data_IF_166320997280
#
_entry.id   IF_166320997280
#
_cell.length_a   1.000
_cell.length_b   1.000
_cell.length_c   1.000
_cell.angle_alpha   90.00
_cell.angle_beta   90.00
_cell.angle_gamma   90.00
#
_symmetry.space_group_name_H-M   'P 1'
#
loop_
_entity.id
_entity.type
_entity.pdbx_description
1 polymer ?
#
# COMPACT_ATOMS: atom_id res chain seq x y z
N UNK A 1 -23.26 -53.38 -23.62
CA UNK A 1 -21.89 -53.87 -23.45
C UNK A 1 -20.95 -53.54 -24.52
N UNK A 2 -19.07 -52.87 -24.00
CA UNK A 2 -18.58 -52.64 -25.00
C UNK A 2 -18.97 -50.76 -25.36
N UNK A 3 -18.26 -49.89 -26.20
CA UNK A 3 -16.82 -49.71 -25.01
C UNK A 3 -16.42 -48.04 -26.00
N UNK A 4 -16.22 -47.11 -25.17
CA UNK A 4 -14.96 -46.18 -25.29
C UNK A 4 -15.18 -45.14 -27.11
N UNK A 5 -14.83 -44.08 -27.15
CA UNK A 5 -14.23 -43.22 -26.67
C UNK A 5 -14.72 -41.57 -27.58
N UNK A 6 -14.85 -39.97 -27.02
CA UNK A 6 -14.33 -39.15 -27.63
C UNK A 6 -13.95 -38.67 -28.58
N UNK A 7 -15.13 -37.65 -28.96
CA UNK A 7 -14.42 -36.38 -30.08
C UNK A 7 -14.67 -35.17 -29.16
N UNK A 8 -13.52 -34.52 -28.52
CA UNK A 8 -13.89 -33.27 -28.19
C UNK A 8 -13.39 -32.13 -29.15
N UNK A 9 -14.45 -31.13 -29.04
CA UNK A 9 -14.34 -30.33 -30.05
C UNK A 9 -14.98 -28.67 -28.32
N UNK A 10 -13.54 -28.10 -28.50
CA UNK A 10 -13.69 -26.64 -28.15
C UNK A 10 -12.26 -25.92 -28.36
N UNK A 11 -12.87 -24.79 -28.88
CA UNK A 11 -11.64 -23.80 -29.89
C UNK A 11 -11.07 -23.50 -28.92
N UNK A 12 -9.73 -23.91 -29.03
CA UNK A 12 -8.34 -22.88 -28.72
C UNK A 12 -8.17 -21.35 -29.69
N UNK A 13 -8.62 -20.62 -29.44
CA UNK A 13 -8.32 -18.90 -30.34
C UNK A 13 -8.90 -17.89 -29.24
N UNK A 14 -8.15 -17.80 -28.33
CA UNK A 14 -8.27 -16.81 -27.24
C UNK A 14 -7.13 -15.71 -27.04
N UNK A 15 -6.71 -14.87 -27.75
CA UNK A 15 -6.05 -13.52 -27.58
C UNK A 15 -4.73 -14.09 -27.13
N UNK A 16 -3.79 -13.64 -28.39
CA UNK A 16 -2.19 -13.74 -28.04
C UNK A 16 -2.10 -12.42 -27.71
N UNK A 17 -1.69 -10.97 -26.96
CA UNK A 17 -1.26 -9.81 -26.59
C UNK A 17 -0.47 -9.45 -25.60
N UNK A 18 -0.26 -10.36 -24.34
CA UNK A 18 0.70 -10.37 -23.84
C UNK A 18 2.40 -10.70 -23.98
N UNK A 19 2.32 -11.75 -24.55
CA UNK A 19 3.99 -12.46 -24.86
C UNK A 19 4.82 -11.70 -26.34
N UNK A 20 4.28 -10.58 -26.79
CA UNK A 20 4.86 -9.52 -27.47
C UNK A 20 5.72 -8.25 -26.84
N UNK A 21 5.44 -7.85 -26.06
CA UNK A 21 6.33 -7.03 -25.39
C UNK A 21 7.65 -7.57 -24.41
N UNK A 22 7.71 -8.50 -24.45
CA UNK A 22 8.86 -9.06 -23.71
C UNK A 22 10.25 -9.03 -24.35
N UNK A 23 9.93 -9.85 -25.88
CA UNK A 23 11.43 -10.56 -26.58
C UNK A 23 12.18 -8.81 -27.01
N UNK A 24 11.74 -8.15 -27.45
CA UNK A 24 12.58 -6.74 -27.75
C UNK A 24 13.16 -5.90 -26.91
N UNK A 25 13.02 -6.44 -25.51
CA UNK A 25 14.16 -5.62 -24.19
C UNK A 25 15.54 -6.34 -23.80
N UNK A 26 15.80 -7.32 -25.27
CA UNK A 26 16.99 -7.38 -24.98
C UNK A 26 17.80 -6.99 -26.05
N UNK A 27 17.64 -5.86 -26.17
CA UNK A 27 18.84 -4.63 -26.88
C UNK A 27 19.96 -3.43 -26.00
N UNK A 28 20.81 -3.41 -25.49
CA UNK A 28 21.89 -2.69 -24.55
C UNK A 28 20.70 -1.72 -24.00
N UNK A 29 20.58 -1.42 -22.72
CA UNK A 29 19.76 -0.52 -21.64
C UNK A 29 18.83 0.18 -22.11
N UNK A 30 17.70 -0.02 -21.58
CA UNK A 30 16.43 0.37 -20.95
C UNK A 30 16.90 1.38 -20.82
N UNK A 31 16.13 2.69 -21.31
CA UNK A 31 16.22 4.16 -20.57
C UNK A 31 16.28 3.84 -19.10
N UNK A 32 16.95 4.50 -17.87
CA UNK A 32 16.78 4.46 -16.71
C UNK A 32 15.17 4.67 -16.30
N UNK A 33 14.72 5.80 -16.78
CA UNK A 33 13.77 6.42 -17.10
C UNK A 33 12.45 5.23 -17.32
N UNK A 34 12.26 4.20 -17.84
CA UNK A 34 11.85 3.16 -18.33
C UNK A 34 11.77 2.42 -17.72
N UNK A 35 13.02 1.45 -16.70
CA UNK A 35 13.36 0.31 -16.04
C UNK A 35 12.71 1.52 -14.17
N UNK A 36 12.37 2.27 -14.24
CA UNK A 36 11.83 3.34 -12.70
C UNK A 36 10.67 3.28 -13.38
N UNK A 37 9.45 3.92 -14.22
CA UNK A 37 9.02 3.15 -14.82
C UNK A 37 8.00 1.92 -14.61
N UNK A 38 8.75 0.64 -14.95
CA UNK A 38 8.23 -0.36 -14.69
C UNK A 38 8.70 -0.71 -13.05
N UNK A 39 9.26 -0.62 -12.52
CA UNK A 39 9.24 -0.32 -11.13
C UNK A 39 8.03 -0.02 -10.43
N UNK A 40 7.76 1.08 -11.04
CA UNK A 40 6.33 1.87 -10.33
C UNK A 40 5.12 1.57 -10.55
N UNK A 41 5.15 1.18 -11.29
CA UNK A 41 3.73 0.72 -12.19
C UNK A 41 3.09 -0.49 -11.15
N UNK A 42 4.48 -1.86 -10.82
CA UNK A 42 4.90 -2.91 -10.47
C UNK A 42 4.38 -2.46 -8.70
N UNK A 43 4.79 -1.60 -8.37
CA UNK A 43 4.76 -1.30 -6.71
C UNK A 43 3.70 -0.93 -6.70
N UNK A 44 2.91 -0.03 -7.80
CA UNK A 44 1.28 0.50 -7.34
C UNK A 44 0.47 -0.46 -7.58
N UNK A 45 0.77 -1.57 -8.08
CA UNK A 45 -0.39 -3.01 -8.01
C UNK A 45 -0.22 -3.39 -6.89
N UNK A 46 0.90 -4.35 -5.86
CA UNK A 46 1.07 -4.23 -4.84
C UNK A 46 0.50 -4.06 -3.81
N UNK A 47 0.90 -2.30 -3.75
CA UNK A 47 0.06 -1.45 -2.95
C UNK A 47 -1.57 -1.78 -3.23
N UNK A 48 -1.74 -1.78 -4.45
CA UNK A 48 -3.84 -1.95 -4.32
C UNK A 48 -4.39 -3.18 -3.91
N UNK A 49 -3.03 -4.29 -4.35
CA UNK A 49 -3.37 -5.84 -3.42
C UNK A 49 -3.43 -5.53 -2.21
N UNK A 50 -3.10 -5.10 -1.34
CA UNK A 50 -2.31 -4.95 0.07
C UNK A 50 -3.94 -3.44 0.60
N UNK A 51 -3.82 -2.98 -0.11
CA UNK A 51 -5.39 -2.09 0.49
C UNK A 51 -6.50 -3.03 0.37
N UNK A 52 -6.83 -3.97 -0.89
CA UNK A 52 -7.44 -4.61 -1.02
C UNK A 52 -8.33 -5.80 0.00
N UNK A 53 -6.45 -6.31 0.45
CA UNK A 53 -6.82 -7.24 1.63
C UNK A 53 -6.77 -6.57 3.06
N UNK A 54 -6.08 -5.37 3.18
CA UNK A 54 -6.52 -4.43 4.65
C UNK A 54 -8.27 -4.51 4.70
N UNK A 55 -8.80 -3.69 3.81
CA UNK A 55 -10.16 -3.87 3.61
C UNK A 55 -11.09 -4.89 3.83
N UNK A 56 -10.77 -6.19 3.18
CA UNK A 56 -11.53 -7.12 3.29
C UNK A 56 -11.20 -7.71 5.07
N UNK A 57 -9.81 -7.32 5.49
CA UNK A 57 -10.00 -7.44 7.23
C UNK A 57 -10.61 -6.94 8.07
N UNK A 58 -10.49 -5.78 7.61
CA UNK A 58 -11.28 -4.45 8.66
C UNK A 58 -13.05 -5.24 8.30
N UNK A 59 -13.44 -5.29 7.52
CA UNK A 59 -14.54 -5.61 7.11
C UNK A 59 -14.71 -7.23 8.08
N UNK A 60 -14.07 -8.47 7.99
CA UNK A 60 -13.96 -9.07 8.88
C UNK A 60 -14.26 -9.00 10.62
N UNK A 61 -12.98 -8.06 10.76
CA UNK A 61 -12.61 -7.47 12.11
C UNK A 61 -13.82 -6.78 12.43
N UNK A 62 -14.63 -6.24 12.27
CA UNK A 62 -16.27 -5.79 12.16
C UNK A 62 -17.34 -6.85 12.48
N UNK A 63 -17.16 -8.22 11.47
CA UNK A 63 -18.64 -8.70 11.93
C UNK A 63 -18.25 -9.73 12.85
N UNK A 64 -16.61 -10.22 13.40
CA UNK A 64 -16.19 -10.66 14.09
C UNK A 64 -16.90 -9.79 15.84
N UNK A 65 -16.43 -8.76 15.65
CA UNK A 65 -16.58 -7.88 16.93
C UNK A 65 -18.04 -7.75 16.77
N UNK A 66 -19.48 -7.58 16.25
CA UNK A 66 -20.27 -7.75 16.26
C UNK A 66 -20.63 -9.30 17.23
N UNK A 67 -20.55 -10.01 16.41
CA UNK A 67 -20.38 -11.47 16.75
C UNK A 67 -20.26 -11.66 18.41
N UNK A 68 -19.13 -11.01 18.89
CA UNK A 68 -18.49 -11.27 20.14
C UNK A 68 -19.66 -10.21 21.57
N UNK A 69 -20.44 -9.06 20.72
CA UNK A 69 -21.07 -8.49 21.20
C UNK A 69 -22.54 -9.21 21.41
N UNK A 70 -22.38 -9.96 20.65
CA UNK A 70 -24.10 -10.81 20.92
C UNK A 70 -23.62 -11.85 21.44
N UNK A 71 -22.34 -12.42 21.55
CA UNK A 71 -22.10 -13.58 22.67
C UNK A 71 -22.30 -13.23 24.01
N UNK A 72 -21.66 -11.90 24.35
CA UNK A 72 -21.50 -11.15 25.38
C UNK A 72 -23.09 -10.72 25.90
N UNK A 73 -23.53 -10.91 25.41
CA UNK A 73 -25.09 -10.08 25.39
C UNK A 73 -25.51 -11.48 26.28
N UNK A 74 -25.71 -12.42 24.91
CA UNK A 74 -25.97 -14.01 25.69
C UNK A 74 -25.43 -14.65 26.87
N UNK A 75 -24.49 -14.06 27.10
CA UNK A 75 -23.64 -14.92 28.19
C UNK A 75 -22.74 -15.65 28.04
N UNK A 76 -22.45 -15.90 26.82
CA UNK A 76 -22.01 -17.16 25.83
C UNK A 76 -20.32 -16.58 26.22
N UNK A 77 -19.64 -16.69 27.55
CA UNK A 77 -18.26 -16.11 27.75
C UNK A 77 -17.17 -16.79 26.88
N UNK A 78 -17.38 -18.12 26.65
CA UNK A 78 -16.61 -19.06 25.95
C UNK A 78 -16.45 -18.90 24.18
N UNK A 79 -17.79 -18.20 23.77
CA UNK A 79 -17.96 -18.05 21.89
C UNK A 79 -17.51 -16.41 22.05
N UNK A 80 -17.30 -15.16 23.04
CA UNK A 80 -17.00 -14.13 23.13
C UNK A 80 -15.79 -14.00 23.11
N UNK A 81 -14.89 -14.67 23.89
CA UNK A 81 -13.67 -14.76 23.98
C UNK A 81 -12.55 -15.39 22.56
N UNK A 82 -13.50 -16.30 21.97
CA UNK A 82 -12.98 -16.89 21.05
C UNK A 82 -12.73 -15.33 19.92
N UNK A 83 -14.02 -14.95 19.33
CA UNK A 83 -14.46 -14.20 18.73
C UNK A 83 -13.54 -12.66 19.01
N UNK A 84 -13.49 -12.39 20.48
CA UNK A 84 -12.48 -11.32 20.56
C UNK A 84 -11.25 -11.16 20.27
N UNK A 85 -10.61 -13.09 20.00
CA UNK A 85 -9.08 -13.23 20.00
C UNK A 85 -9.43 -12.76 18.70
N UNK A 86 -9.78 -13.32 17.99
CA UNK A 86 -9.97 -13.21 16.12
C UNK A 86 -9.71 -12.01 15.76
N UNK A 87 -10.38 -10.98 16.58
CA UNK A 87 -10.65 -9.55 16.43
C UNK A 87 -9.09 -8.81 16.77
N UNK A 88 -8.54 -9.69 17.67
CA UNK A 88 -7.17 -9.59 18.09
C UNK A 88 -6.00 -9.58 17.05
N UNK A 89 -5.70 -10.80 16.60
CA UNK A 89 -5.33 -11.06 15.45
C UNK A 89 -5.42 -10.56 13.93
N UNK A 90 -7.07 -9.87 13.82
CA UNK A 90 -7.23 -9.19 12.35
C UNK A 90 -6.22 -8.43 12.53
N UNK A 91 -6.63 -7.44 14.04
CA UNK A 91 -6.44 -6.02 13.90
C UNK A 91 -4.59 -6.37 13.62
N UNK A 92 -3.93 -7.15 14.13
CA UNK A 92 -2.38 -6.93 13.85
C UNK A 92 -2.06 -7.15 12.64
N UNK A 93 -2.98 -8.08 12.01
CA UNK A 93 -2.68 -7.94 10.64
C UNK A 93 -2.76 -6.55 9.68
N UNK A 94 -3.80 -6.34 10.11
CA UNK A 94 -4.15 -4.71 9.47
C UNK A 94 -3.47 -3.57 9.79
N UNK A 95 -2.88 -3.31 11.18
CA UNK A 95 -1.47 -3.00 11.61
C UNK A 95 -0.72 -3.04 10.50
N UNK A 96 -0.09 -4.01 10.57
CA UNK A 96 1.54 -4.81 9.17
C UNK A 96 0.88 -4.45 8.05
N UNK A 97 -0.12 -4.58 8.08
CA UNK A 97 -0.29 -4.26 6.29
C UNK A 97 -0.45 -2.91 5.71
N UNK A 98 -1.26 -1.96 6.82
CA UNK A 98 -1.27 -0.35 6.80
C UNK A 98 0.61 0.48 6.80
N UNK A 99 0.95 -0.32 7.78
CA UNK A 99 2.08 0.08 7.43
C UNK A 99 3.01 -0.25 6.69
N UNK A 100 3.01 -1.71 5.76
CA UNK A 100 3.40 -2.14 4.61
C UNK A 100 2.98 -0.70 3.28
N UNK A 101 2.00 -0.90 3.32
CA UNK A 101 1.15 0.50 2.43
C UNK A 101 1.70 2.32 2.23
N UNK A 102 2.16 2.08 3.73
CA UNK A 102 2.61 3.44 3.99
C UNK A 102 4.05 3.27 3.31
N UNK A 103 4.95 2.58 3.70
CA UNK A 103 6.19 2.47 3.34
C UNK A 103 6.40 2.68 1.74
N UNK A 104 5.44 1.86 1.10
CA UNK A 104 5.17 1.23 0.04
C UNK A 104 5.21 2.57 -1.08
N UNK A 105 3.88 3.66 -0.35
CA UNK A 105 3.76 5.31 -0.63
C UNK A 105 5.15 5.59 -0.68
N UNK A 106 5.58 5.91 0.54
CA UNK A 106 6.58 6.45 0.15
C UNK A 106 7.87 6.11 -1.03
N UNK A 107 8.15 4.72 -0.90
CA UNK A 107 8.91 4.17 -1.72
C UNK A 107 8.47 4.79 -3.23
N UNK A 108 7.26 4.86 -3.68
CA UNK A 108 6.52 5.18 -4.64
C UNK A 108 6.96 6.62 -5.10
N UNK A 109 6.99 7.59 -3.89
CA UNK A 109 6.89 8.73 -4.10
C UNK A 109 8.53 9.37 -4.40
N UNK A 110 9.60 8.72 -3.74
CA UNK A 110 10.58 8.84 -3.78
C UNK A 110 11.15 8.13 -5.71
N UNK A 111 10.66 7.26 -6.14
CA UNK A 111 11.23 6.51 -6.94
C UNK A 111 10.28 7.80 -8.29
N UNK A 112 9.53 8.49 -7.94
CA UNK A 112 8.71 9.79 -8.92
C UNK A 112 9.55 10.72 -8.56
N UNK A 113 10.54 11.08 -7.75
CA UNK A 113 11.20 12.02 -8.29
C UNK A 113 12.63 11.81 -8.58
N UNK A 114 12.89 10.34 -8.38
CA UNK A 114 14.29 9.82 -9.50
C UNK A 114 13.92 9.72 -11.10
N UNK A 115 12.63 9.27 -11.51
CA UNK A 115 12.28 9.59 -12.36
C UNK A 115 12.34 10.64 -12.88
N UNK A 116 11.65 11.72 -12.20
CA UNK A 116 11.88 13.47 -13.06
C UNK A 116 12.74 13.90 -13.04
N UNK A 117 14.02 13.62 -11.85
CA UNK A 117 15.08 14.49 -11.67
C UNK A 117 16.68 13.94 -12.05
N UNK A 118 16.83 12.45 -12.45
CA UNK A 118 17.63 12.06 -13.37
C UNK A 118 18.39 11.29 -12.49
N UNK A 119 19.51 12.39 -11.94
CA UNK A 119 20.23 12.34 -11.16
C UNK A 119 20.94 11.64 -10.13
N UNK A 120 20.48 10.86 -9.87
CA UNK A 120 20.52 10.25 -8.08
C UNK A 120 20.45 8.66 -8.22
N UNK A 121 21.37 8.08 -8.43
CA UNK A 121 21.05 6.71 -8.15
C UNK A 121 21.85 6.15 -6.66
N UNK A 122 22.66 7.17 -6.21
CA UNK A 122 22.20 7.14 -4.48
C UNK A 122 21.18 6.90 -3.63
N UNK A 123 20.10 7.37 -4.15
CA UNK A 123 18.62 6.96 -3.63
C UNK A 123 18.37 6.24 -3.98
N UNK A 124 18.62 4.88 -5.00
CA UNK A 124 17.94 3.71 -5.50
C UNK A 124 18.43 2.82 -3.63
N UNK A 125 19.43 2.76 -3.70
CA UNK A 125 20.09 1.51 -2.41
C UNK A 125 19.21 2.05 -1.26
N UNK A 126 18.63 3.26 -0.73
CA UNK A 126 17.59 3.33 0.55
C UNK A 126 16.21 2.79 -0.03
N UNK A 127 15.74 2.69 -1.27
CA UNK A 127 14.38 2.60 -1.92
C UNK A 127 14.46 1.16 -1.78
N UNK A 128 15.30 0.08 -2.32
CA UNK A 128 15.65 -1.14 -2.11
C UNK A 128 15.99 -1.81 -0.98
N UNK A 129 16.22 -1.43 -0.11
CA UNK A 129 15.97 -1.43 1.60
C UNK A 129 15.02 -1.77 2.44
N UNK A 130 13.77 -0.64 2.12
CA UNK A 130 12.49 -0.21 2.27
C UNK A 130 12.00 -1.73 1.99
N UNK A 131 11.84 -1.51 0.39
CA UNK A 131 11.09 -2.57 -0.36
C UNK A 131 11.36 -4.23 0.24
N UNK A 132 12.93 -4.56 0.74
CA UNK A 132 12.87 -5.64 1.27
C UNK A 132 12.71 -5.50 2.86
N UNK A 133 12.39 -4.61 3.63
CA UNK A 133 12.00 -4.65 4.66
C UNK A 133 10.29 -4.92 4.71
N UNK A 134 9.82 -4.54 3.86
CA UNK A 134 8.05 -4.22 3.50
C UNK A 134 7.88 -5.93 3.24
N UNK A 135 9.17 -6.60 2.22
CA UNK A 135 8.55 -7.74 2.04
C UNK A 135 8.70 -9.12 3.08
N UNK A 136 9.77 -8.85 3.70
CA UNK A 136 9.88 -9.82 5.13
C UNK A 136 8.96 -9.19 5.92
N UNK A 137 7.99 -8.52 6.71
CA UNK A 137 6.91 -7.95 7.33
C UNK A 137 5.88 -8.77 7.04
N UNK A 138 5.40 -8.89 5.27
CA UNK A 138 4.85 -9.32 4.12
C UNK A 138 4.47 -10.56 4.14
N UNK A 139 5.59 -11.31 4.38
CA UNK A 139 5.70 -12.52 3.56
C UNK A 139 4.76 -13.67 4.47
N UNK A 140 4.34 -13.55 5.80
CA UNK A 140 3.83 -14.30 6.16
C UNK A 140 2.00 -14.18 6.15
N UNK A 141 1.82 -12.80 5.56
CA UNK A 141 0.20 -12.17 5.24
C UNK A 141 -0.01 -12.37 3.73
N UNK A 142 0.99 -12.07 2.79
CA UNK A 142 1.12 -12.04 1.22
C UNK A 142 1.66 -12.70 0.36
N UNK A 143 2.25 -14.18 0.68
CA UNK A 143 3.18 -14.51 0.12
C UNK A 143 3.64 -14.08 -1.44
N UNK A 144 2.73 -14.04 -2.38
CA UNK A 144 2.23 -13.10 -3.61
C UNK A 144 3.03 -12.28 -3.78
N UNK A 145 2.57 -11.19 -2.60
CA UNK A 145 3.37 -9.55 -3.00
C UNK A 145 4.80 -9.64 -2.59
N UNK A 146 5.10 -10.28 -1.53
CA UNK A 146 6.21 -10.54 -0.62
C UNK A 146 6.94 -11.35 -1.86
N UNK A 147 6.75 -12.02 -3.06
CA UNK A 147 7.42 -12.45 -4.08
C UNK A 147 7.49 -11.06 -5.18
N UNK A 148 6.76 -10.75 -5.79
CA UNK A 148 6.80 -9.54 -6.55
C UNK A 148 7.95 -8.67 -5.68
N UNK A 149 7.58 -8.17 -4.70
CA UNK A 149 8.27 -7.23 -4.22
C UNK A 149 9.92 -7.79 -4.08
N UNK A 150 10.31 -8.92 -3.89
CA UNK A 150 11.40 -9.60 -4.20
C UNK A 150 11.67 -9.24 -5.42
N UNK A 151 11.41 -9.57 -6.75
CA UNK A 151 11.72 -9.33 -7.97
C UNK A 151 11.66 -7.77 -8.40
N UNK A 152 10.71 -6.74 -7.86
CA UNK A 152 11.13 -5.43 -7.34
C UNK A 152 12.59 -4.97 -7.17
N UNK A 153 12.91 -5.61 -5.74
CA UNK A 153 13.34 -4.88 -5.22
C UNK A 153 15.02 -5.32 -5.74
N UNK A 154 15.38 -6.75 -6.58
CA UNK A 154 16.41 -7.10 -7.46
C UNK A 154 16.73 -6.18 -8.74
N UNK A 155 15.86 -5.82 -9.90
CA UNK A 155 15.65 -5.22 -10.54
C UNK A 155 16.19 -3.44 -9.89
N UNK A 156 15.64 -2.81 -8.53
CA UNK A 156 16.14 -1.49 -8.56
C UNK A 156 17.99 -1.97 -8.02
N UNK A 157 17.99 -3.00 -7.50
CA UNK A 157 19.35 -3.57 -6.72
C UNK A 157 20.60 -3.44 -7.99
N UNK A 158 19.98 -3.98 -9.02
CA UNK A 158 20.82 -3.99 -10.88
C UNK A 158 20.64 -2.30 -11.31
N UNK A 159 19.97 -1.85 -10.77
CA UNK A 159 19.86 -0.04 -11.45
C UNK A 159 21.03 0.60 -10.45
N UNK A 160 21.01 0.56 -9.31
CA UNK A 160 21.46 0.94 -7.93
C UNK A 160 23.22 0.36 -8.46
N UNK A 161 23.63 -0.42 -8.76
CA UNK A 161 24.84 -1.05 -9.28
C UNK A 161 25.35 -0.04 -10.77
N UNK A 162 24.27 -0.71 -11.48
CA UNK A 162 24.50 0.28 -12.95
C UNK A 162 24.87 1.79 -12.69
N UNK A 163 24.33 2.34 -12.06
CA UNK A 163 24.64 4.13 -11.90
C UNK A 163 25.15 4.48 -10.72
N UNK A 164 25.89 3.92 -9.30
CA UNK A 164 26.40 4.05 -8.30
C UNK A 164 27.50 3.95 -8.83
N UNK A 165 28.46 4.71 -8.67
CA UNK A 165 29.99 4.81 -8.30
C UNK A 165 29.79 4.76 -6.11
N UNK A 166 30.19 3.81 -5.70
CA UNK A 166 29.92 3.91 -3.96
C UNK A 166 30.14 4.95 -3.40
N UNK A 167 28.98 5.65 -2.97
CA UNK A 167 29.12 6.38 -1.93
C UNK A 167 27.78 5.97 -0.85
N UNK A 168 28.25 5.69 0.28
CA UNK A 168 27.94 6.38 1.67
C UNK A 168 26.33 5.94 1.93
N UNK A 169 26.26 4.54 2.69
CA UNK A 169 24.46 4.24 2.92
C UNK A 169 23.96 4.93 4.43
N UNK A 170 23.61 6.03 4.04
CA UNK A 170 22.49 7.02 4.87
C UNK A 170 21.45 5.54 5.32
N UNK A 171 20.94 5.58 6.64
CA UNK A 171 20.25 4.75 6.55
C UNK A 171 18.91 5.53 6.63
N UNK A 172 17.78 5.36 5.91
CA UNK A 172 16.82 6.08 5.74
C UNK A 172 15.76 5.80 6.87
N UNK A 173 15.76 6.32 8.08
CA UNK A 173 14.48 6.68 9.22
C UNK A 173 13.40 7.41 8.50
N UNK A 174 12.19 6.64 8.70
CA UNK A 174 10.96 7.34 8.97
C UNK A 174 11.15 8.14 9.99
N UNK A 175 12.04 9.49 10.63
CA UNK A 175 11.90 10.57 11.16
C UNK A 175 11.12 11.37 10.52
N UNK A 176 10.21 12.17 11.87
CA UNK A 176 9.58 13.00 11.08
C UNK A 176 10.93 14.42 11.47
N UNK A 177 11.01 14.78 10.09
CA UNK A 177 12.06 15.78 10.73
C UNK A 177 11.05 17.19 10.98
N UNK A 178 11.52 18.05 11.53
CA UNK A 178 10.77 19.53 11.58
C UNK A 178 10.01 20.23 10.70
N UNK A 179 11.04 20.20 9.53
CA UNK A 179 10.43 20.57 8.42
C UNK A 179 9.29 19.89 7.88
N UNK A 180 8.88 18.69 8.25
CA UNK A 180 7.81 17.81 7.54
C UNK A 180 6.90 17.91 8.83
N UNK A 181 6.83 18.53 10.28
CA UNK A 181 5.95 19.05 11.04
C UNK A 181 5.35 20.40 10.64
N UNK A 182 6.46 20.98 10.42
CA UNK A 182 5.90 22.26 10.11
C UNK A 182 4.62 22.61 8.68
N UNK A 183 5.20 21.63 7.55
CA UNK A 183 4.23 21.46 6.36
C UNK A 183 3.05 21.09 6.58
N UNK A 184 3.19 19.67 8.00
CA UNK A 184 1.68 19.49 8.26
C UNK A 184 0.65 20.80 9.12
N UNK A 185 1.73 21.63 9.62
CA UNK A 185 0.94 22.01 10.52
C UNK A 185 0.09 23.30 9.60
N UNK A 186 0.93 23.46 8.34
CA UNK A 186 0.58 24.61 7.04
C UNK A 186 -0.46 24.13 6.42
N UNK A 187 -0.35 22.64 6.40
CA UNK A 187 -1.19 21.84 5.58
C UNK A 187 -2.68 21.62 6.28
N UNK A 188 -2.58 21.32 7.79
CA UNK A 188 -3.84 21.53 8.85
C UNK A 188 -4.97 22.97 8.89
N UNK A 189 -3.72 24.04 9.36
CA UNK A 189 -4.61 25.54 8.84
C UNK A 189 -5.20 25.50 7.63
N UNK A 190 -4.95 25.30 6.40
CA UNK A 190 -5.45 24.88 5.02
C UNK A 190 -6.69 24.28 5.18
N UNK A 191 -6.59 22.99 5.75
CA UNK A 191 -8.04 22.37 5.72
C UNK A 191 -8.77 22.70 6.74
N UNK A 192 -8.71 23.68 7.88
CA UNK A 192 -9.27 24.50 8.99
C UNK A 192 -10.00 25.39 7.77
N UNK A 193 -9.36 25.84 7.09
CA UNK A 193 -9.85 27.58 6.41
C UNK A 193 -11.26 26.89 5.33
N UNK A 194 -10.32 25.69 4.00
CA UNK A 194 -11.39 25.48 3.51
C UNK A 194 -12.62 24.65 4.51
N UNK A 195 -12.76 24.22 5.48
CA UNK A 195 -14.06 24.26 6.04
C UNK A 195 -14.73 24.77 6.45
N UNK A 196 -14.11 26.11 7.26
CA UNK A 196 -15.03 27.34 7.40
C UNK A 196 -15.53 27.74 6.18
N UNK A 197 -15.13 27.81 5.27
CA UNK A 197 -15.50 28.57 3.77
C UNK A 197 -16.66 27.45 2.99
N UNK A 198 -16.27 26.44 3.21
CA UNK A 198 -17.39 25.32 3.19
C UNK A 198 -18.55 25.00 4.06
N UNK A 199 -18.51 25.42 5.39
CA UNK A 199 -19.63 25.01 6.28
C UNK A 199 -19.94 26.99 6.98
N UNK A 200 -19.93 27.61 6.48
CA UNK A 200 -20.10 29.02 7.08
C UNK A 200 -20.95 28.86 8.61
N UNK A 201 -20.29 28.77 9.59
CA UNK A 201 -21.24 28.83 11.07
C UNK A 201 -22.46 29.95 10.83
N UNK A 202 -23.30 28.77 10.92
CA UNK A 202 -24.55 28.94 11.25
C UNK A 202 -24.96 30.38 12.25
N UNK A 203 -25.53 31.53 12.27
CA UNK A 203 -25.45 32.58 13.05
C UNK A 203 -26.20 32.23 14.12
N UNK A 204 -25.45 32.66 15.30
CA UNK A 204 -25.70 31.82 16.62
C UNK A 204 -27.65 32.55 17.31
N UNK A 205 -28.47 32.04 17.15
CA UNK A 205 -29.05 33.22 17.55
C UNK A 205 -29.06 33.69 18.78
N UNK A 206 -29.72 35.22 18.41
CA UNK A 206 -29.57 36.48 19.28
C UNK A 206 -29.90 35.93 20.00
N UNK A 207 -29.19 35.76 21.25
CA UNK A 207 -30.07 35.70 22.44
C UNK A 207 -31.02 36.37 22.83
N UNK A 208 -32.90 35.98 22.79
CA UNK A 208 -33.91 37.29 22.82
C UNK A 208 -33.13 38.04 24.27
N UNK A 209 -32.98 38.97 24.55
CA UNK A 209 -33.34 39.85 25.74
C UNK A 209 -34.39 40.33 25.96
N UNK A 210 -34.65 38.84 27.19
CA UNK A 210 -35.77 39.37 27.75
C UNK A 210 -35.74 40.58 28.68
N UNK A 211 -36.53 41.34 27.96
CA UNK A 211 -36.55 43.04 29.05
C UNK A 211 -37.79 42.50 29.89
N UNK A 212 -37.61 42.16 31.06
CA UNK A 212 -38.29 42.64 31.64
C UNK A 212 -38.61 44.12 31.91
N UNK A 213 -39.80 44.21 32.00
CA UNK A 213 -40.72 45.09 32.67
C UNK A 213 -41.69 45.27 32.59
#
# INVERSE_FOLDING_TARGET
>A
MSSKIIKGWSDEAGIPFLNRFGEKLKAQGAPLKERISTALYRLKIQRNKLETLTARMQNQDQRLFKKCVDSQLSRDRARAVMYANECAELRKMVRTALSCQLALDKVILRLETVKQFGDIASMMTPVASVIRSIKDQISGLMPEVSFELNDICRSLDEIAVEFGEAVGVEEITVAEGEEAEKIIREAAAVAEQTLKDKFPELPQPARLMEETQ
#
